data_IF_690980389882
#
_entry.id   IF_690980389882
#
_cell.length_a   1.000
_cell.length_b   1.000
_cell.length_c   1.000
_cell.angle_alpha   90.00
_cell.angle_beta   90.00
_cell.angle_gamma   90.00
#
_symmetry.space_group_name_H-M   'P 1'
#
loop_
_entity.id
_entity.type
_entity.pdbx_description
1 polymer ?
#
# COMPACT_ATOMS: atom_id res chain seq x y z
N UNK A 1 -24.38 -13.60 38.22
CA UNK A 1 -23.49 -14.78 37.54
C UNK A 1 -24.20 -15.23 36.83
N UNK A 2 -24.21 -15.30 35.30
CA UNK A 2 -24.65 -16.47 34.15
C UNK A 2 -23.46 -16.46 33.21
N UNK A 3 -23.86 -18.27 33.33
CA UNK A 3 -23.03 -19.12 32.40
C UNK A 3 -22.86 -18.67 31.50
N UNK A 4 -21.02 -19.41 30.55
CA UNK A 4 -20.98 -19.64 29.23
C UNK A 4 -20.98 -20.40 28.91
N UNK A 5 -21.75 -20.93 27.19
CA UNK A 5 -21.35 -22.21 27.40
C UNK A 5 -20.91 -21.66 25.64
N UNK A 6 -19.90 -22.94 25.57
CA UNK A 6 -19.35 -23.33 23.30
C UNK A 6 -20.15 -23.89 22.97
N UNK A 7 -20.31 -22.98 21.82
CA UNK A 7 -20.34 -24.04 20.27
C UNK A 7 -19.13 -24.55 19.95
N UNK A 8 -19.63 -26.22 19.57
CA UNK A 8 -18.47 -26.86 19.00
C UNK A 8 -19.05 -26.79 17.38
N UNK A 9 -18.04 -26.84 16.49
CA UNK A 9 -17.86 -27.13 14.93
C UNK A 9 -18.02 -28.43 14.81
N UNK A 10 -19.67 -28.54 13.72
CA UNK A 10 -19.67 -30.13 13.22
C UNK A 10 -20.07 -29.99 11.84
N UNK A 11 -19.18 -30.76 11.02
CA UNK A 11 -19.84 -31.27 9.10
C UNK A 11 -20.87 -31.46 9.15
N UNK A 12 -21.71 -31.30 7.95
CA UNK A 12 -22.70 -31.97 7.28
C UNK A 12 -21.99 -32.88 6.64
N UNK A 13 -22.44 -34.32 6.73
CA UNK A 13 -22.56 -35.68 6.22
C UNK A 13 -23.37 -35.98 4.95
N UNK A 14 -23.10 -36.32 4.04
CA UNK A 14 -23.72 -36.67 2.91
C UNK A 14 -24.48 -38.05 2.85
N UNK A 15 -26.08 -38.11 2.35
CA UNK A 15 -26.68 -39.66 2.54
C UNK A 15 -27.87 -39.21 1.80
N UNK A 16 -27.74 -39.46 0.34
CA UNK A 16 -28.84 -39.00 -0.50
C UNK A 16 -28.76 -39.99 -1.81
N UNK A 17 -28.44 -40.97 -2.03
CA UNK A 17 -28.64 -41.95 -3.09
C UNK A 17 -29.92 -42.43 -3.66
N UNK A 18 -30.66 -41.72 -4.40
CA UNK A 18 -32.14 -42.15 -5.56
C UNK A 18 -31.36 -42.27 -6.66
N UNK A 19 -31.24 -43.69 -7.69
CA UNK A 19 -31.09 -44.13 -8.41
C UNK A 19 -31.81 -43.96 -9.23
N UNK A 20 -31.11 -42.88 -10.77
CA UNK A 20 -32.13 -42.80 -11.61
C UNK A 20 -31.40 -43.53 -13.01
N UNK A 21 -31.91 -44.11 -14.01
CA UNK A 21 -32.08 -45.29 -15.14
C UNK A 21 -31.06 -44.56 -16.03
N UNK A 22 -30.17 -45.43 -16.66
CA UNK A 22 -29.51 -45.68 -17.48
C UNK A 22 -29.74 -45.34 -18.90
N UNK A 23 -29.93 -44.59 -19.49
CA UNK A 23 -30.25 -44.10 -21.00
C UNK A 23 -28.94 -44.36 -21.70
N UNK A 24 -29.13 -44.74 -22.51
CA UNK A 24 -27.55 -44.99 -23.54
C UNK A 24 -27.82 -43.69 -24.61
N UNK A 25 -26.68 -42.77 -24.20
CA UNK A 25 -26.29 -41.51 -25.08
C UNK A 25 -25.64 -42.29 -26.03
N UNK A 26 -25.72 -41.27 -27.25
CA UNK A 26 -25.03 -41.41 -28.60
C UNK A 26 -23.02 -41.07 -28.81
N UNK A 27 -22.73 -41.69 -29.14
CA UNK A 27 -21.18 -41.54 -29.38
C UNK A 27 -21.40 -40.16 -29.98
N UNK A 28 -20.65 -39.25 -29.24
CA UNK A 28 -20.13 -37.93 -29.71
C UNK A 28 -19.17 -38.32 -29.92
N UNK A 29 -18.49 -37.86 -30.83
CA UNK A 29 -16.74 -37.62 -30.48
C UNK A 29 -16.56 -36.71 -29.90
N UNK A 30 -16.31 -36.69 -28.26
CA UNK A 30 -15.85 -35.29 -27.80
C UNK A 30 -14.53 -34.91 -28.85
N UNK A 31 -14.08 -34.04 -29.54
CA UNK A 31 -12.49 -33.51 -29.53
C UNK A 31 -12.39 -32.85 -28.67
N UNK A 32 -11.19 -33.43 -28.06
CA UNK A 32 -11.04 -32.52 -26.31
C UNK A 32 -9.60 -31.93 -26.67
N UNK A 33 -10.22 -30.70 -27.48
CA UNK A 33 -8.89 -29.43 -27.26
C UNK A 33 -8.60 -29.43 -25.93
N UNK A 34 -6.95 -29.80 -25.84
CA UNK A 34 -6.35 -29.89 -24.73
C UNK A 34 -5.73 -28.52 -24.70
N UNK A 35 -6.68 -27.22 -24.22
CA UNK A 35 -6.42 -25.85 -24.10
C UNK A 35 -5.35 -26.18 -22.93
N UNK A 36 -3.88 -26.39 -23.33
CA UNK A 36 -3.10 -26.33 -21.95
C UNK A 36 -3.43 -24.63 -21.39
N UNK A 37 -3.46 -24.74 -20.52
CA UNK A 37 -3.45 -23.75 -19.42
C UNK A 37 -1.88 -23.61 -19.07
N UNK A 38 -1.72 -22.40 -19.21
CA UNK A 38 -0.21 -21.63 -19.25
C UNK A 38 0.20 -21.98 -17.52
N UNK A 39 0.84 -22.50 -17.55
CA UNK A 39 1.58 -22.55 -15.64
C UNK A 39 1.91 -21.17 -15.43
N UNK A 40 1.41 -20.78 -14.17
CA UNK A 40 1.74 -19.39 -13.52
C UNK A 40 3.13 -18.78 -13.43
N UNK A 41 3.24 -17.95 -14.13
CA UNK A 41 5.12 -17.48 -14.29
C UNK A 41 5.35 -16.91 -13.19
N UNK A 42 6.19 -17.19 -12.55
CA UNK A 42 6.32 -16.58 -11.24
C UNK A 42 6.75 -14.80 -11.86
N UNK A 43 6.47 -14.35 -10.07
CA UNK A 43 6.78 -13.00 -10.10
C UNK A 43 7.88 -12.11 -10.68
N UNK A 44 7.94 -11.09 -11.48
CA UNK A 44 9.18 -10.50 -11.89
C UNK A 44 10.14 -9.97 -10.62
N UNK A 45 11.55 -10.29 -10.46
CA UNK A 45 12.08 -9.58 -9.06
C UNK A 45 12.41 -8.02 -9.68
N UNK A 46 12.66 -7.59 -10.81
CA UNK A 46 12.53 -5.81 -10.63
C UNK A 46 11.17 -5.30 -10.86
N UNK A 47 11.03 -3.93 -10.90
CA UNK A 47 9.60 -3.07 -11.20
C UNK A 47 9.45 -3.58 -12.56
N UNK A 48 8.23 -3.73 -12.59
CA UNK A 48 7.47 -3.57 -14.48
C UNK A 48 7.64 -2.46 -14.52
N UNK A 49 7.01 -2.07 -16.12
CA UNK A 49 7.11 -0.12 -16.31
C UNK A 49 5.83 0.62 -15.17
N UNK A 50 4.52 -0.69 -15.13
CA UNK A 50 3.81 -0.02 -14.53
C UNK A 50 4.17 -0.03 -12.99
N UNK A 51 4.98 -0.66 -12.57
CA UNK A 51 5.39 -0.61 -11.18
C UNK A 51 5.93 0.73 -10.89
N UNK A 52 7.05 1.09 -12.00
CA UNK A 52 7.95 2.40 -11.68
C UNK A 52 7.27 3.70 -11.78
N UNK A 53 5.72 3.50 -12.66
CA UNK A 53 5.03 4.80 -12.32
C UNK A 53 4.28 4.64 -10.83
N UNK A 54 4.32 3.59 -10.34
CA UNK A 54 3.73 3.75 -8.72
C UNK A 54 4.88 3.99 -8.09
N UNK A 55 5.83 3.60 -8.04
CA UNK A 55 6.93 3.85 -7.06
C UNK A 55 7.50 4.91 -7.18
N UNK A 56 7.63 5.82 -7.85
CA UNK A 56 7.84 6.92 -8.83
C UNK A 56 7.07 7.72 -7.60
N UNK A 57 5.29 7.81 -8.13
CA UNK A 57 4.36 8.56 -7.28
C UNK A 57 4.83 7.99 -5.82
N UNK A 58 5.05 7.09 -5.18
CA UNK A 58 5.57 6.51 -3.97
C UNK A 58 7.02 7.76 -3.22
N UNK A 59 8.39 7.82 -4.06
CA UNK A 59 9.20 8.48 -3.99
C UNK A 59 8.63 10.15 -3.84
N UNK A 60 7.99 10.40 -4.73
CA UNK A 60 7.22 12.12 -5.03
C UNK A 60 6.59 12.25 -3.20
N UNK A 61 5.80 11.41 -3.17
CA UNK A 61 4.76 11.69 -1.62
C UNK A 61 6.27 11.36 -0.54
N UNK A 62 7.25 10.82 -0.48
CA UNK A 62 8.36 10.77 0.18
C UNK A 62 8.72 11.88 0.55
N UNK A 63 8.89 12.59 -0.84
CA UNK A 63 10.22 14.13 -0.48
C UNK A 63 9.16 14.97 0.01
N UNK A 64 7.85 15.02 -0.48
CA UNK A 64 7.05 15.98 0.14
C UNK A 64 6.71 16.01 1.41
N UNK A 65 6.39 14.55 2.28
CA UNK A 65 6.62 14.34 3.63
C UNK A 65 7.81 14.96 4.21
N UNK A 66 8.72 14.59 3.90
CA UNK A 66 10.20 14.89 4.31
C UNK A 66 10.11 16.74 4.29
N UNK A 67 9.89 17.43 3.06
CA UNK A 67 9.23 18.83 3.46
C UNK A 67 8.34 18.91 4.21
N UNK A 68 7.15 18.47 4.39
CA UNK A 68 6.18 18.60 5.70
C UNK A 68 7.27 19.06 7.33
N UNK A 69 8.34 17.88 7.57
CA UNK A 69 8.68 17.70 8.17
C UNK A 69 9.65 18.97 9.05
N UNK A 70 10.50 18.87 7.57
CA UNK A 70 11.36 20.32 8.06
C UNK A 70 10.75 21.37 8.14
N UNK A 71 9.49 22.09 7.41
CA UNK A 71 8.73 22.84 7.62
C UNK A 71 7.77 23.09 8.75
N UNK A 72 8.08 21.92 9.54
CA UNK A 72 7.71 21.74 11.05
C UNK A 72 8.24 22.02 12.01
N UNK A 73 9.59 21.72 12.13
CA UNK A 73 11.37 21.63 12.37
C UNK A 73 11.34 23.08 12.21
N UNK A 74 10.89 23.91 11.55
CA UNK A 74 11.71 25.59 11.05
C UNK A 74 10.51 26.52 11.21
N UNK A 75 9.63 25.82 11.86
CA UNK A 75 7.97 26.73 12.38
C UNK A 75 8.91 27.17 13.81
N UNK A 76 9.59 26.95 14.57
CA UNK A 76 10.19 27.67 15.79
C UNK A 76 9.25 26.90 16.90
N UNK A 77 8.08 26.46 16.66
CA UNK A 77 7.11 26.16 17.33
C UNK A 77 7.13 24.91 18.66
N UNK A 78 8.16 23.92 17.76
CA UNK A 78 8.55 22.66 18.72
C UNK A 78 9.38 23.30 19.83
N UNK A 79 9.43 22.21 20.97
CA UNK A 79 10.36 21.73 21.85
C UNK A 79 11.60 21.51 21.22
N UNK A 80 12.32 21.83 22.40
CA UNK A 80 13.54 20.46 21.55
C UNK A 80 13.98 19.13 21.57
N UNK A 81 12.80 18.55 22.41
CA UNK A 81 12.74 16.91 22.52
C UNK A 81 11.98 16.50 21.05
N UNK A 82 10.85 17.26 20.73
CA UNK A 82 10.09 17.43 19.71
C UNK A 82 10.68 17.63 18.44
N UNK A 83 11.45 18.27 18.24
CA UNK A 83 12.24 19.34 17.28
C UNK A 83 13.15 17.43 16.90
N UNK A 84 13.72 17.21 17.75
CA UNK A 84 14.70 15.71 17.56
C UNK A 84 13.87 14.74 17.22
N UNK A 85 12.79 14.38 17.79
CA UNK A 85 11.74 13.47 17.33
C UNK A 85 11.25 13.68 15.51
N UNK A 86 11.04 15.50 14.96
CA UNK A 86 10.85 15.62 14.01
C UNK A 86 11.79 15.11 13.09
N UNK A 87 13.38 15.33 13.85
CA UNK A 87 14.71 15.46 12.86
C UNK A 87 14.90 13.95 12.42
N UNK A 88 14.69 12.93 13.37
CA UNK A 88 14.48 11.66 13.17
C UNK A 88 13.47 10.91 12.23
N UNK A 89 12.29 11.19 12.02
CA UNK A 89 11.05 10.87 11.44
C UNK A 89 11.72 11.65 9.40
N UNK A 90 11.65 12.61 10.11
CA UNK A 90 12.20 13.87 8.50
C UNK A 90 13.41 12.79 7.99
N UNK A 91 14.09 12.44 8.31
CA UNK A 91 15.51 11.58 7.92
C UNK A 91 14.91 10.24 7.27
N UNK A 92 14.30 9.37 7.97
CA UNK A 92 13.62 8.23 7.58
C UNK A 92 12.80 8.33 5.85
N UNK A 93 11.76 9.43 6.25
CA UNK A 93 11.60 9.76 4.88
C UNK A 93 12.66 9.94 4.06
N UNK A 94 13.22 10.75 3.91
CA UNK A 94 14.60 11.25 2.98
C UNK A 94 15.48 9.84 2.96
N UNK A 95 15.61 9.34 3.55
CA UNK A 95 16.05 7.85 3.15
C UNK A 95 15.69 6.92 2.70
N UNK A 96 13.70 6.70 2.67
CA UNK A 96 13.03 5.59 1.72
C UNK A 96 13.05 6.65 0.14
N UNK A 97 12.88 8.12 0.01
CA UNK A 97 13.09 8.54 -0.89
C UNK A 97 14.18 8.27 -1.74
N UNK A 98 15.35 8.64 -1.00
CA UNK A 98 16.50 7.85 -1.18
C UNK A 98 16.66 5.94 -1.88
N UNK A 99 16.38 5.15 -1.05
CA UNK A 99 15.88 3.88 -1.94
C UNK A 99 15.00 3.34 -2.52
N UNK A 100 13.49 4.41 -2.98
CA UNK A 100 12.69 4.50 -3.94
C UNK A 100 13.52 5.35 -5.66
N UNK A 101 14.50 6.09 -5.22
CA UNK A 101 15.43 6.70 -6.13
C UNK A 101 16.73 5.43 -6.86
N UNK A 102 17.08 5.19 -5.97
CA UNK A 102 18.28 4.06 -6.26
C UNK A 102 16.86 2.84 -6.77
N UNK A 103 16.60 2.48 -6.26
CA UNK A 103 15.59 1.31 -7.23
C UNK A 103 14.61 1.80 -8.72
N UNK A 104 14.20 3.49 -8.99
CA UNK A 104 13.90 3.72 -10.33
C UNK A 104 15.38 3.95 -11.00
N UNK A 105 16.18 4.47 -10.32
CA UNK A 105 17.29 5.03 -11.47
C UNK A 105 17.09 6.25 -12.10
N UNK A 106 17.40 5.90 -13.74
CA UNK A 106 16.78 6.98 -14.53
C UNK A 106 15.31 7.83 -14.68
N UNK A 107 14.38 6.52 -14.25
CA UNK A 107 12.58 6.76 -14.55
C UNK A 107 12.34 7.65 -12.98
N UNK A 108 13.50 7.87 -11.87
CA UNK A 108 12.79 8.69 -10.70
C UNK A 108 12.68 10.47 -11.45
N UNK A 109 11.79 11.08 -10.63
CA UNK A 109 11.24 12.48 -11.01
C UNK A 109 12.45 12.78 -10.06
N UNK A 110 12.73 12.99 -9.00
CA UNK A 110 13.03 13.43 -7.98
C UNK A 110 12.69 14.57 -7.75
N UNK A 111 11.23 15.15 -7.73
CA UNK A 111 9.96 15.79 -7.14
C UNK A 111 9.22 16.19 -6.48
N UNK A 112 8.82 16.33 -5.75
CA UNK A 112 8.10 16.14 -4.34
C UNK A 112 6.32 16.52 -4.92
N UNK A 113 5.16 15.84 -4.30
CA UNK A 113 3.96 16.09 -4.42
C UNK A 113 3.49 17.17 -3.97
N UNK A 114 3.73 18.32 -5.31
CA UNK A 114 2.89 19.54 -4.33
C UNK A 114 1.86 19.42 -4.03
N UNK A 115 0.58 19.27 -4.63
CA UNK A 115 -0.77 18.81 -4.30
C UNK A 115 -0.91 18.17 -2.52
N UNK A 116 0.08 16.98 -2.30
CA UNK A 116 0.08 16.44 -0.84
C UNK A 116 0.80 17.83 -0.31
N UNK A 117 1.81 18.67 -0.58
CA UNK A 117 2.36 19.14 0.33
C UNK A 117 1.61 20.73 0.66
N UNK A 118 0.82 21.01 -0.33
CA UNK A 118 0.58 22.14 -0.07
C UNK A 118 -0.99 22.34 0.58
N UNK A 119 -1.51 20.43 0.75
CA UNK A 119 -3.01 20.06 1.39
C UNK A 119 -2.46 20.40 3.18
N UNK A 120 -1.42 19.97 3.06
CA UNK A 120 -0.55 19.95 4.82
C UNK A 120 -0.21 21.20 5.30
N UNK A 121 0.56 21.74 4.65
CA UNK A 121 1.86 22.69 5.26
C UNK A 121 1.10 23.87 6.00
N UNK A 122 -0.27 23.93 5.25
CA UNK A 122 -1.09 25.42 5.97
C UNK A 122 -1.65 24.98 7.17
N UNK A 123 -1.47 24.08 7.45
CA UNK A 123 -1.85 23.55 8.88
C UNK A 123 -1.23 23.26 9.86
N UNK A 124 0.08 23.26 9.86
CA UNK A 124 0.96 23.17 10.57
C UNK A 124 0.88 24.82 11.37
N UNK A 125 0.08 25.11 12.07
CA UNK A 125 -0.31 26.38 12.59
C UNK A 125 0.26 26.31 14.53
N UNK A 126 0.31 25.22 14.80
CA UNK A 126 0.94 25.68 16.56
C UNK A 126 1.41 24.10 16.77
N UNK A 127 2.33 23.70 17.84
CA UNK A 127 2.97 22.26 18.23
C UNK A 127 1.98 21.46 18.34
N UNK A 128 0.56 21.59 18.60
CA UNK A 128 -0.52 20.68 18.40
C UNK A 128 -1.23 20.36 17.37
N UNK A 129 -1.15 21.46 16.54
CA UNK A 129 -1.89 21.08 15.18
C UNK A 129 -0.50 20.27 14.34
N UNK A 130 0.65 20.97 14.32
CA UNK A 130 2.24 19.81 14.08
C UNK A 130 1.76 18.30 14.10
N UNK A 131 1.35 18.20 15.46
CA UNK A 131 1.66 16.55 16.17
C UNK A 131 0.72 15.72 15.17
N UNK A 132 -0.86 16.47 14.75
CA UNK A 132 -2.03 16.06 14.62
C UNK A 132 -1.96 15.90 13.00
N UNK A 133 -1.71 17.33 12.70
CA UNK A 133 -1.05 16.84 11.00
C UNK A 133 -0.62 15.83 10.49
N UNK A 134 1.19 16.01 11.40
CA UNK A 134 2.03 14.72 10.60
C UNK A 134 1.07 13.38 11.47
N UNK A 135 0.40 12.97 12.56
CA UNK A 135 -0.06 11.69 12.09
C UNK A 135 -1.03 11.35 11.45
N UNK A 136 -1.81 12.47 11.24
CA UNK A 136 -2.47 12.21 9.54
C UNK A 136 -1.96 12.49 8.42
N UNK A 137 -0.37 12.78 8.30
CA UNK A 137 0.39 12.40 7.27
C UNK A 137 0.50 11.17 6.94
N UNK A 138 1.23 10.47 8.33
CA UNK A 138 1.81 9.03 7.85
C UNK A 138 0.18 8.11 7.64
N UNK A 139 -0.29 8.58 8.75
CA UNK A 139 -1.64 7.54 8.54
C UNK A 139 -1.96 7.48 7.02
N UNK A 140 -2.08 8.68 6.27
CA UNK A 140 -2.34 8.81 4.72
C UNK A 140 -1.32 8.16 3.97
N UNK A 141 0.18 8.39 4.13
CA UNK A 141 0.99 7.54 3.81
C UNK A 141 1.18 6.13 3.85
N UNK A 142 0.67 5.51 5.17
CA UNK A 142 0.52 4.16 5.32
C UNK A 142 -0.74 3.41 4.35
N UNK A 143 -1.81 4.04 4.28
CA UNK A 143 -2.74 3.83 3.10
C UNK A 143 -2.29 3.91 1.62
N UNK A 144 -1.85 4.68 1.70
CA UNK A 144 -1.28 5.10 0.13
C UNK A 144 -0.52 4.06 -0.41
N UNK A 145 0.73 3.75 0.67
CA UNK A 145 1.67 2.59 0.23
C UNK A 145 1.09 1.51 0.67
N UNK A 146 -0.16 0.72 1.38
CA UNK A 146 -0.92 -0.21 0.91
C UNK A 146 -1.13 -0.23 -0.13
N UNK A 147 -1.94 0.37 -0.48
CA UNK A 147 -2.98 0.35 -1.90
C UNK A 147 -1.68 -0.02 -3.25
N UNK A 148 -0.78 0.98 -2.90
CA UNK A 148 0.96 0.95 -3.80
C UNK A 148 0.59 -0.29 -4.01
N UNK A 149 1.14 -1.10 -2.69
CA UNK A 149 2.14 -2.69 -2.32
C UNK A 149 0.86 -3.44 -2.76
N UNK A 150 -0.52 -3.08 -3.09
CA UNK A 150 -1.33 -4.24 -3.40
C UNK A 150 -1.54 -4.41 -4.89
N UNK A 151 -0.75 -3.50 -5.56
CA UNK A 151 -0.63 -3.04 -7.51
C UNK A 151 0.81 -3.55 -7.81
N UNK A 152 1.75 -4.08 -7.32
CA UNK A 152 2.74 -3.89 -7.59
C UNK A 152 3.07 -5.55 -7.95
N UNK A 153 3.93 -5.92 -8.85
CA UNK A 153 4.11 -6.95 -9.35
C UNK A 153 5.77 -7.19 -9.20
N UNK A 154 6.55 -6.46 -9.69
CA UNK A 154 8.02 -6.20 -8.91
C UNK A 154 8.35 -6.70 -7.21
N UNK A 155 8.50 -8.08 -6.96
CA UNK A 155 9.22 -8.49 -5.77
C UNK A 155 10.26 -7.22 -4.94
N UNK A 156 11.34 -7.06 -5.70
CA UNK A 156 12.20 -5.56 -5.23
C UNK A 156 11.40 -4.32 -4.82
N UNK A 157 10.50 -3.79 -5.46
CA UNK A 157 9.32 -2.72 -4.88
C UNK A 157 8.94 -2.74 -4.32
N UNK A 158 8.01 -4.32 -4.23
CA UNK A 158 6.82 -4.57 -3.01
C UNK A 158 7.62 -4.64 -2.11
N UNK A 159 9.27 -5.31 -1.89
CA UNK A 159 9.68 -5.63 -0.46
C UNK A 159 10.27 -4.09 0.53
N UNK A 160 10.60 -3.06 -0.73
CA UNK A 160 10.92 -1.69 -0.43
C UNK A 160 9.41 -1.27 0.69
N UNK A 161 8.57 -0.83 -0.90
CA UNK A 161 7.12 -0.27 -0.03
C UNK A 161 6.73 -1.08 1.17
N UNK A 162 6.80 -2.33 1.64
CA UNK A 162 6.13 -3.18 2.94
C UNK A 162 6.97 -2.61 3.64
N UNK A 163 8.69 -2.33 3.46
CA UNK A 163 9.56 -1.74 4.47
C UNK A 163 8.93 -0.22 5.35
N UNK A 164 8.68 0.39 3.75
CA UNK A 164 8.20 1.53 4.66
C UNK A 164 7.10 2.11 5.31
N UNK A 165 5.97 0.88 4.85
CA UNK A 165 4.91 1.10 5.83
C UNK A 165 4.82 0.69 7.02
N UNK A 166 5.28 -0.48 7.36
CA UNK A 166 6.22 -0.67 9.11
C UNK A 166 6.68 0.30 9.77
N UNK A 167 7.20 1.03 8.85
CA UNK A 167 8.17 2.32 9.63
C UNK A 167 6.93 3.73 9.44
N UNK A 168 6.40 3.93 8.79
CA UNK A 168 5.67 5.04 9.48
C UNK A 168 4.30 4.51 9.62
N UNK A 169 3.92 3.65 9.97
CA UNK A 169 2.87 2.73 10.94
C UNK A 169 3.26 3.42 12.34
N UNK A 170 4.38 3.21 12.47
CA UNK A 170 5.28 3.31 13.72
C UNK A 170 5.50 4.90 14.34
N UNK A 171 5.60 5.65 13.33
CA UNK A 171 5.39 7.07 13.90
C UNK A 171 3.88 7.62 13.85
N UNK A 172 3.02 7.22 13.21
CA UNK A 172 1.61 7.27 13.36
C UNK A 172 1.03 7.35 14.81
N UNK A 173 1.66 5.75 15.30
CA UNK A 173 1.12 5.56 16.56
C UNK A 173 2.13 6.35 17.54
N UNK A 174 3.30 7.03 17.54
CA UNK A 174 4.42 7.61 18.30
C UNK A 174 3.68 8.91 18.62
N UNK A 175 2.89 9.41 17.32
CA UNK A 175 1.86 10.36 17.79
C UNK A 175 0.76 10.18 18.31
N UNK A 176 0.46 9.21 18.43
CA UNK A 176 -0.91 8.45 19.04
C UNK A 176 -0.34 8.40 20.43
N UNK A 177 0.71 8.89 20.98
CA UNK A 177 1.19 8.31 22.79
C UNK A 177 1.06 9.82 22.91
N UNK A 178 1.20 10.93 22.10
CA UNK A 178 1.77 12.77 22.60
C UNK A 178 0.11 12.86 23.66
N UNK A 179 0.47 13.86 24.38
CA UNK A 179 -0.41 15.07 24.96
C UNK A 179 -1.33 15.23 23.89
N UNK A 180 -2.96 14.83 24.11
CA UNK A 180 -4.15 15.16 23.02
C UNK A 180 -4.08 14.82 22.27
N UNK A 181 -3.34 13.53 21.76
CA UNK A 181 -3.57 12.43 20.51
C UNK A 181 -4.32 10.90 20.79
N UNK A 182 -4.63 9.98 20.31
CA UNK A 182 -4.92 8.60 20.39
C UNK A 182 -4.29 7.63 20.16
N UNK A 183 -3.82 6.97 20.30
CA UNK A 183 -3.34 5.33 19.61
C UNK A 183 -4.08 5.23 18.77
N UNK A 184 -5.59 5.42 18.61
CA UNK A 184 -6.86 4.53 18.13
C UNK A 184 -6.86 5.35 16.67
N UNK A 185 -6.24 6.11 16.34
CA UNK A 185 -6.22 7.22 15.45
C UNK A 185 -5.00 6.61 14.65
N UNK A 186 -3.79 5.80 14.92
CA UNK A 186 -2.99 5.25 14.34
C UNK A 186 -3.55 3.72 13.92
N UNK A 187 -4.32 3.04 14.84
CA UNK A 187 -4.54 1.43 14.95
C UNK A 187 -5.77 1.63 13.95
N UNK A 188 -7.05 2.29 13.81
CA UNK A 188 -7.90 2.44 12.91
C UNK A 188 -7.91 3.35 12.22
N UNK A 189 -7.17 3.76 11.54
CA UNK A 189 -6.87 4.35 10.50
C UNK A 189 -7.95 4.54 9.14
N UNK A 190 -8.62 5.32 9.62
CA UNK A 190 -9.65 5.63 7.73
C UNK A 190 -9.20 6.30 6.87
N UNK A 191 -8.20 6.77 6.79
CA UNK A 191 -6.89 7.46 6.05
C UNK A 191 -7.29 6.84 4.47
N UNK A 192 -7.59 7.75 3.53
CA UNK A 192 -7.87 7.39 2.07
C UNK A 192 -6.55 7.59 1.53
N UNK A 193 -6.16 6.58 0.74
CA UNK A 193 -4.82 6.45 -0.23
C UNK A 193 -4.58 7.59 -1.30
N UNK A 194 -3.56 7.92 -1.63
CA UNK A 194 -3.59 9.10 -2.48
C UNK A 194 -2.69 8.65 -3.94
N UNK A 195 -3.08 7.18 -4.01
CA UNK A 195 -2.16 6.38 -4.90
C UNK A 195 -3.03 6.61 -5.98
N UNK A 196 -1.84 7.00 -7.34
CA UNK A 196 -2.99 6.59 -8.72
C UNK A 196 -3.47 5.56 -8.84
N UNK A 197 -4.94 5.63 -9.18
CA UNK A 197 -5.46 4.56 -9.97
C UNK A 197 -4.39 3.65 -11.32
N UNK A 198 -4.16 2.48 -10.78
CA UNK A 198 -3.07 1.44 -11.75
C UNK A 198 -3.90 1.68 -12.95
N UNK A 199 -2.84 1.70 -14.06
CA UNK A 199 -3.16 2.01 -15.50
C UNK A 199 -3.36 0.59 -15.77
N UNK A 200 -4.67 0.57 -16.45
CA UNK A 200 -5.10 -1.12 -17.07
C UNK A 200 -4.11 -1.54 -17.76
N UNK A 201 -3.78 -2.77 -17.53
CA UNK A 201 -2.66 -3.59 -18.34
C UNK A 201 -2.73 -3.06 -19.67
N UNK A 202 -1.72 -2.70 -20.27
CA UNK A 202 -1.84 -2.83 -21.91
C UNK A 202 -2.53 -3.96 -22.37
N UNK A 203 -3.46 -4.06 -23.30
CA UNK A 203 -3.71 -5.35 -24.06
C UNK A 203 -3.28 -5.44 -25.11
N UNK A 204 -2.18 -6.52 -24.42
CA UNK A 204 -1.86 -7.18 -26.27
C UNK A 204 -2.18 -7.55 -27.35
N UNK A 205 -2.08 -6.62 -27.66
CA UNK A 205 -3.09 -7.42 -29.78
C UNK A 205 -2.34 -8.24 -30.55
N UNK A 206 -2.95 -9.76 -29.75
CA UNK A 206 -2.58 -10.26 -30.56
C UNK A 206 -3.10 -10.36 -32.16
N UNK A 207 -1.53 -10.20 -32.54
CA UNK A 207 -1.24 -10.13 -34.36
C UNK A 207 -2.19 -11.47 -35.04
N UNK A 208 -3.22 -12.09 -35.22
CA UNK A 208 -3.61 -13.14 -35.87
C UNK A 208 -2.76 -13.08 -36.88
N UNK A 209 -1.51 -13.71 -37.63
CA UNK A 209 -0.89 -13.89 -38.91
C UNK A 209 -2.01 -15.45 -39.12
N UNK A 210 -2.87 -15.18 -40.16
CA UNK A 210 -3.88 -16.16 -40.92
C UNK A 210 -2.61 -16.96 -41.75
N UNK A 211 -3.02 -18.05 -41.57
CA UNK A 211 -2.36 -19.06 -42.51
C UNK A 211 -2.33 -18.92 -44.48
#
# INVERSE_FOLDING_TARGET
MKQFSALVVGYPNYRGLTSRLLSPQKKETRVTTKTSAATPTAPPKMPTTADKQLLDFALSAELSVHDLYLKAIDSGMLSADEKLMMQMFSEHHKAYAQSLNGLLGKAASNTRNEALYSTYAGQLTSAQAISRVLQSVENTMVATHTDILSSLQGLDGATLVASIITVEARHAAVFGTLPNLNLSSALNSAASSLAPNAAPAATTTETTVAP
#
